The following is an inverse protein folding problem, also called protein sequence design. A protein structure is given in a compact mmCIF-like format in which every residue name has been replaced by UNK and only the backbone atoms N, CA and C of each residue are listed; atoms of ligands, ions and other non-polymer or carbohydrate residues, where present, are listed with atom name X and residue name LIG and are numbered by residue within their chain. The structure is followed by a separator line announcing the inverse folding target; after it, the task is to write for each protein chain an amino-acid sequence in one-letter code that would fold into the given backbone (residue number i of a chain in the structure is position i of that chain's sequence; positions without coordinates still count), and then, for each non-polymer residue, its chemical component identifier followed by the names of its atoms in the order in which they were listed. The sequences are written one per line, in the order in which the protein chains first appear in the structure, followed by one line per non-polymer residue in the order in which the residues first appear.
data_IF_779117637464
#
_entry.id   IF_779117637464
#
_cell.length_a   1.000
_cell.length_b   1.000
_cell.length_c   1.000
_cell.angle_alpha   90.00
_cell.angle_beta   90.00
_cell.angle_gamma   90.00
#
_symmetry.space_group_name_H-M   'P 1'
#
loop_
_entity.id
_entity.type
_entity.pdbx_description
1 polymer ?
#
# COMPACT_ATOMS: atom_id res chain seq x y z
N UNK A 1 19.43 58.80 -22.25
CA UNK A 1 20.51 59.76 -21.96
C UNK A 1 21.08 58.12 -21.29
N UNK A 2 21.99 57.61 -21.76
CA UNK A 2 23.50 58.00 -21.90
C UNK A 2 24.22 57.77 -20.63
N UNK A 3 25.02 56.99 -19.86
CA UNK A 3 26.36 56.40 -20.74
C UNK A 3 27.03 54.97 -19.93
N UNK A 4 27.34 54.25 -21.26
CA UNK A 4 28.30 53.43 -20.45
C UNK A 4 30.06 54.44 -20.58
N UNK A 5 30.99 53.96 -20.14
CA UNK A 5 31.59 53.11 -21.01
C UNK A 5 32.95 52.29 -19.80
N UNK A 6 33.34 51.29 -20.14
CA UNK A 6 34.46 51.19 -20.86
C UNK A 6 35.95 50.83 -20.59
N UNK A 7 36.62 49.51 -20.36
CA UNK A 7 37.68 49.20 -20.58
C UNK A 7 39.21 49.21 -20.45
N UNK A 8 40.32 48.30 -19.93
CA UNK A 8 40.50 47.70 -20.08
C UNK A 8 41.55 46.99 -19.14
N UNK A 9 41.94 46.04 -19.36
CA UNK A 9 43.82 44.72 -20.26
C UNK A 9 44.75 45.18 -19.57
N UNK A 10 45.60 44.09 -19.30
CA UNK A 10 47.10 43.89 -19.28
C UNK A 10 47.57 43.68 -18.64
N UNK A 11 48.43 42.88 -18.58
CA UNK A 11 49.51 41.12 -19.04
C UNK A 11 50.79 40.93 -19.14
N UNK A 12 51.21 39.85 -18.84
CA UNK A 12 52.23 39.39 -19.25
C UNK A 12 53.32 38.54 -17.66
N UNK A 13 53.19 37.63 -17.46
CA UNK A 13 53.92 35.99 -17.97
C UNK A 13 55.61 36.35 -17.53
N UNK A 14 56.05 35.32 -16.53
CA UNK A 14 57.23 34.69 -17.42
C UNK A 14 57.74 33.68 -16.21
N UNK A 15 57.41 32.37 -16.53
CA UNK A 15 58.96 31.32 -16.99
C UNK A 15 59.77 31.03 -15.64
N UNK A 16 59.84 29.73 -15.78
CA UNK A 16 61.07 28.65 -15.30
C UNK A 16 61.08 28.53 -13.80
N UNK A 17 61.19 27.33 -13.85
CA UNK A 17 62.08 26.04 -14.43
C UNK A 17 62.69 25.27 -13.11
N UNK A 18 62.23 23.85 -13.58
CA UNK A 18 63.29 22.65 -12.98
C UNK A 18 63.45 22.55 -11.64
N UNK A 19 62.86 20.62 -12.02
CA UNK A 19 63.48 19.55 -11.51
C UNK A 19 62.72 19.13 -10.27
N UNK A 20 62.50 17.70 -10.49
CA UNK A 20 62.32 16.52 -9.56
C UNK A 20 62.48 16.27 -8.20
N UNK A 21 62.15 15.53 -7.25
CA UNK A 21 62.39 14.40 -7.06
C UNK A 21 61.08 13.64 -6.30
N UNK A 22 61.16 12.08 -6.45
CA UNK A 22 60.30 10.93 -5.80
C UNK A 22 59.97 11.22 -4.66
N UNK A 23 58.67 11.36 -3.91
CA UNK A 23 59.04 10.30 -2.62
C UNK A 23 57.38 9.94 -2.57
N UNK A 24 57.16 9.14 -2.69
CA UNK A 24 56.02 8.24 -1.99
C UNK A 24 55.91 8.72 -1.06
N UNK A 25 54.68 8.55 -0.54
CA UNK A 25 54.35 9.00 0.80
C UNK A 25 52.45 8.82 0.69
N UNK A 26 52.02 7.60 1.02
CA UNK A 26 50.07 7.22 0.82
C UNK A 26 49.75 7.82 2.16
N UNK A 27 48.71 8.95 1.71
CA UNK A 27 47.77 9.57 2.40
C UNK A 27 46.33 8.91 2.95
N UNK A 28 45.75 8.48 3.61
CA UNK A 28 44.61 8.22 3.48
C UNK A 28 44.02 9.72 3.59
N UNK A 29 43.10 10.13 2.65
CA UNK A 29 42.28 11.12 2.03
C UNK A 29 41.09 10.48 2.43
N UNK A 30 40.17 10.40 3.64
CA UNK A 30 38.90 10.50 3.68
C UNK A 30 38.25 11.92 3.34
N UNK A 31 37.61 11.92 2.39
CA UNK A 31 36.64 13.47 2.09
C UNK A 31 35.00 12.19 1.39
N UNK A 32 33.96 13.08 1.64
CA UNK A 32 32.66 13.32 0.83
C UNK A 32 32.39 11.82 1.06
N UNK A 33 31.13 12.13 2.10
CA UNK A 33 29.66 11.26 2.01
C UNK A 33 28.97 12.02 0.59
N UNK A 34 28.91 11.06 -0.52
CA UNK A 34 27.63 11.27 -1.51
C UNK A 34 26.84 9.92 -1.61
N UNK A 35 26.10 10.75 -0.98
CA UNK A 35 24.70 9.43 -1.01
C UNK A 35 23.95 9.14 -1.94
N UNK A 36 24.31 8.33 -2.52
CA UNK A 36 24.27 7.63 -3.82
C UNK A 36 23.60 6.20 -2.94
N UNK A 37 22.43 5.89 -2.52
CA UNK A 37 22.18 4.72 -2.08
C UNK A 37 21.42 3.73 -3.24
N UNK A 38 21.98 3.84 -4.45
CA UNK A 38 21.39 2.97 -5.31
C UNK A 38 22.15 1.75 -5.28
N UNK A 39 21.76 0.90 -4.48
CA UNK A 39 22.79 -0.44 -4.31
C UNK A 39 22.47 -1.39 -5.49
N UNK A 40 23.73 -1.22 -6.00
CA UNK A 40 24.32 -1.98 -7.22
C UNK A 40 24.35 -3.47 -6.79
N UNK A 41 23.21 -4.54 -5.83
CA UNK A 41 23.56 -5.59 -5.56
C UNK A 41 22.67 -6.41 -6.67
N UNK A 42 24.28 -7.06 -7.58
CA UNK A 42 23.55 -8.15 -8.34
C UNK A 42 22.83 -8.80 -7.49
N UNK A 43 21.23 -9.38 -8.51
CA UNK A 43 21.04 -10.20 -8.32
C UNK A 43 21.50 -12.22 -8.58
N UNK A 44 21.38 -13.11 -7.99
CA UNK A 44 21.74 -13.72 -8.66
C UNK A 44 20.73 -14.95 -9.66
N UNK A 45 21.18 -15.78 -10.70
CA UNK A 45 20.60 -16.04 -11.29
C UNK A 45 19.19 -17.11 -10.69
N UNK A 46 17.69 -16.88 -10.98
CA UNK A 46 17.08 -18.12 -10.35
C UNK A 46 17.00 -19.51 -10.08
N UNK A 47 17.25 -20.03 -8.94
CA UNK A 47 16.70 -21.50 -8.96
C UNK A 47 16.08 -22.07 -9.82
N UNK A 48 15.21 -23.39 -10.14
CA UNK A 48 14.56 -23.36 -11.28
C UNK A 48 13.35 -23.51 -10.49
N UNK A 49 12.80 -23.50 -8.49
CA UNK A 49 11.98 -23.31 -8.12
C UNK A 49 11.60 -21.62 -8.00
N UNK A 50 12.57 -20.62 -8.16
CA UNK A 50 12.29 -19.38 -7.85
C UNK A 50 11.81 -18.42 -9.52
N UNK A 51 12.38 -19.70 -10.69
CA UNK A 51 12.46 -19.14 -11.87
C UNK A 51 10.71 -19.15 -12.58
N UNK A 52 10.12 -17.80 -13.29
CA UNK A 52 8.87 -17.32 -13.72
C UNK A 52 9.19 -17.29 -15.14
N UNK A 53 9.90 -17.14 -15.53
CA UNK A 53 9.77 -16.87 -16.76
C UNK A 53 9.45 -17.57 -18.09
N UNK A 54 9.13 -18.82 -18.17
CA UNK A 54 8.10 -20.14 -18.11
C UNK A 54 6.80 -19.88 -18.01
N UNK A 55 6.21 -19.08 -17.01
CA UNK A 55 5.39 -19.55 -16.17
C UNK A 55 4.42 -18.27 -16.27
N UNK A 56 5.16 -17.10 -16.02
CA UNK A 56 4.53 -15.74 -16.16
C UNK A 56 4.68 -14.83 -17.12
N UNK A 57 3.75 -13.64 -17.39
CA UNK A 57 3.87 -12.58 -18.46
C UNK A 57 5.58 -12.06 -18.03
N UNK A 58 6.43 -11.25 -18.75
CA UNK A 58 7.88 -10.58 -18.89
C UNK A 58 7.79 -9.82 -17.92
N UNK A 59 6.19 -8.85 -17.76
CA UNK A 59 6.09 -8.03 -17.09
C UNK A 59 4.66 -8.60 -15.88
N UNK A 60 5.27 -8.67 -14.76
CA UNK A 60 3.79 -8.77 -13.91
C UNK A 60 3.46 -7.15 -13.51
N UNK A 61 2.18 -6.77 -14.04
CA UNK A 61 1.63 -5.93 -13.98
C UNK A 61 0.53 -5.86 -12.71
N UNK A 62 1.07 -5.29 -11.69
CA UNK A 62 0.27 -4.65 -10.61
C UNK A 62 -0.11 -3.80 -9.93
N UNK A 63 -1.87 -3.34 -10.19
CA UNK A 63 -2.37 -2.23 -9.65
C UNK A 63 -2.89 -2.65 -7.99
N UNK A 64 -2.14 -1.10 -7.64
CA UNK A 64 -2.23 -1.05 -6.19
C UNK A 64 -3.29 -0.13 -6.01
N UNK A 65 -4.41 -0.66 -4.82
CA UNK A 65 -5.62 -0.15 -4.19
C UNK A 65 -5.32 1.84 -4.11
N UNK A 66 -3.86 2.61 -3.20
CA UNK A 66 -3.29 3.24 -3.13
C UNK A 66 -2.23 3.80 -3.47
N UNK A 67 -1.58 4.66 -3.07
CA UNK A 67 -0.01 5.46 -3.00
C UNK A 67 0.68 4.05 -2.48
N UNK A 68 2.05 4.10 -2.78
CA UNK A 68 2.52 2.87 -2.06
C UNK A 68 2.78 3.05 -0.61
N UNK A 69 2.29 2.36 0.20
CA UNK A 69 2.72 2.09 1.78
C UNK A 69 3.15 0.53 1.90
N UNK A 70 3.37 0.68 3.76
CA UNK A 70 3.64 -0.48 4.57
C UNK A 70 2.61 -1.43 3.98
N UNK A 71 1.30 -1.72 3.91
CA UNK A 71 0.57 -2.69 4.12
C UNK A 71 0.30 -3.33 2.50
N UNK A 72 1.11 -3.00 1.53
CA UNK A 72 1.32 -2.88 0.43
C UNK A 72 3.04 -4.33 0.09
N UNK A 73 3.51 -4.25 1.47
CA UNK A 73 4.96 -4.79 1.54
C UNK A 73 5.13 -5.85 0.93
N UNK A 74 4.60 -6.88 0.72
CA UNK A 74 3.86 -8.44 0.22
C UNK A 74 4.38 -8.17 -0.96
N UNK A 75 3.98 -7.63 -2.16
CA UNK A 75 3.93 -7.36 -3.38
C UNK A 75 5.13 -6.56 -3.73
N UNK A 76 5.80 -4.63 -2.81
CA UNK A 76 6.54 -4.09 -3.32
C UNK A 76 8.30 -4.65 -2.61
N UNK A 77 7.76 -5.40 -2.02
CA UNK A 77 9.12 -6.38 -1.50
C UNK A 77 9.81 -7.33 -2.70
N UNK A 78 8.80 -7.48 -3.92
CA UNK A 78 9.53 -8.31 -4.71
C UNK A 78 10.10 -7.57 -5.70
N UNK A 79 10.16 -5.92 -5.72
CA UNK A 79 10.71 -4.85 -6.90
C UNK A 79 12.43 -5.89 -6.28
N UNK A 80 12.82 -6.20 -7.28
CA UNK A 80 14.33 -5.92 -6.93
C UNK A 80 15.32 -4.79 -7.24
N UNK A 81 16.61 -4.21 -7.06
CA UNK A 81 17.33 -3.24 -6.92
C UNK A 81 17.30 -3.18 -8.85
N UNK A 82 18.13 -1.54 -8.85
CA UNK A 82 18.23 -0.67 -10.09
C UNK A 82 16.49 -0.91 -10.68
N UNK A 83 15.20 -0.86 -9.80
CA UNK A 83 14.23 -0.31 -10.60
C UNK A 83 14.11 1.16 -11.11
N UNK A 84 12.92 1.54 -11.67
CA UNK A 84 12.59 2.93 -12.84
C UNK A 84 11.36 3.51 -11.77
N UNK A 85 11.47 4.58 -11.35
CA UNK A 85 10.25 5.30 -10.81
C UNK A 85 9.93 6.11 -12.49
N UNK A 86 8.66 5.69 -12.98
CA UNK A 86 7.97 6.94 -13.85
C UNK A 86 6.55 7.66 -13.20
N UNK A 87 6.77 8.72 -12.91
CA UNK A 87 6.02 9.54 -12.38
C UNK A 87 5.10 10.09 -13.07
N UNK A 88 5.26 9.99 -14.90
CA UNK A 88 3.94 10.39 -15.27
C UNK A 88 2.61 9.30 -15.55
N UNK A 89 3.30 8.12 -15.25
CA UNK A 89 2.51 7.11 -15.21
C UNK A 89 2.04 6.92 -13.41
N UNK A 90 2.78 7.28 -12.67
CA UNK A 90 2.69 6.91 -11.37
C UNK A 90 2.94 5.23 -10.82
N UNK A 91 3.91 4.51 -11.63
CA UNK A 91 4.44 3.71 -11.76
C UNK A 91 5.83 3.26 -11.29
N UNK A 92 6.28 1.61 -11.13
CA UNK A 92 7.67 1.85 -10.51
C UNK A 92 7.64 0.44 -11.44
N UNK A 93 9.34 -0.03 -11.99
CA UNK A 93 9.50 -1.05 -12.93
C UNK A 93 10.45 -1.33 -12.70
N UNK A 94 11.08 -2.85 -12.35
CA UNK A 94 12.17 -3.11 -12.31
C UNK A 94 12.33 -5.19 -11.94
N UNK A 95 13.33 -5.76 -11.79
CA UNK A 95 13.57 -6.99 -11.68
C UNK A 95 12.44 -7.35 -10.78
N UNK A 96 11.59 -8.62 -10.72
CA UNK A 96 10.79 -9.59 -10.09
C UNK A 96 12.20 -10.09 -9.12
N UNK A 97 12.38 -9.56 -8.00
CA UNK A 97 13.34 -10.75 -6.97
C UNK A 97 12.61 -10.99 -6.18
N UNK A 98 13.28 -12.70 -5.69
CA UNK A 98 12.83 -13.31 -4.73
C UNK A 98 14.07 -14.11 -3.77
N UNK A 99 14.28 -13.80 -2.68
CA UNK A 99 15.30 -14.63 -2.50
C UNK A 99 16.85 -14.14 -2.74
N UNK A 100 16.95 -12.96 -2.87
CA UNK A 100 17.84 -12.38 -3.39
C UNK A 100 18.13 -12.99 -4.88
N UNK A 101 17.58 -13.51 -5.73
CA UNK A 101 17.59 -13.91 -7.25
C UNK A 101 16.66 -13.17 -8.12
N UNK A 102 16.90 -12.94 -9.30
CA UNK A 102 16.15 -12.41 -10.61
C UNK A 102 15.14 -13.25 -11.04
N UNK A 103 14.04 -13.53 -11.19
CA UNK A 103 13.24 -14.59 -11.07
C UNK A 103 13.26 -14.58 -12.58
N UNK A 104 13.38 -14.04 -13.39
CA UNK A 104 13.55 -13.93 -14.91
C UNK A 104 12.25 -13.09 -15.70
N UNK A 105 11.79 -12.50 -14.88
CA UNK A 105 10.41 -11.46 -15.69
C UNK A 105 10.63 -10.02 -14.57
N UNK A 106 10.21 -9.14 -15.24
CA UNK A 106 9.87 -8.13 -14.30
C UNK A 106 8.67 -7.87 -13.52
N UNK A 107 8.78 -6.75 -12.67
CA UNK A 107 7.20 -6.69 -11.85
C UNK A 107 6.85 -4.67 -12.54
N UNK A 108 5.83 -4.19 -12.64
CA UNK A 108 5.41 -3.13 -12.85
C UNK A 108 4.28 -2.92 -11.30
N UNK A 109 4.68 -2.09 -10.79
CA UNK A 109 4.05 -1.92 -9.93
C UNK A 109 3.25 -0.39 -9.46
N UNK A 110 1.52 0.14 -10.20
CA UNK A 110 0.94 0.91 -10.41
C UNK A 110 0.39 1.85 -8.93
N UNK A 111 0.29 3.14 -9.04
CA UNK A 111 -0.22 3.08 -7.74
C UNK A 111 -1.68 3.47 -8.36
N UNK A 112 -2.55 3.37 -6.87
CA UNK A 112 -4.13 3.22 -7.32
C UNK A 112 -4.14 4.96 -6.55
N UNK A 113 -5.73 4.81 -5.46
CA UNK A 113 -6.25 6.14 -5.12
C UNK A 113 -6.33 7.33 -5.91
N UNK A 114 -5.93 8.03 -5.82
CA UNK A 114 -5.73 9.74 -6.80
C UNK A 114 -5.12 9.78 -7.87
N UNK A 115 -4.41 8.56 -8.08
CA UNK A 115 -3.17 7.86 -9.18
C UNK A 115 -3.99 7.36 -10.00
N UNK A 116 -5.43 7.08 -9.88
CA UNK A 116 -6.09 6.49 -11.09
C UNK A 116 -7.83 7.33 -11.01
N UNK A 117 -7.44 8.51 -10.16
CA UNK A 117 -8.57 8.98 -10.12
C UNK A 117 -9.73 8.47 -9.29
N UNK A 118 -9.59 7.61 -8.07
CA UNK A 118 -10.27 7.06 -7.32
C UNK A 118 -11.06 5.93 -7.67
N UNK A 119 -10.67 5.32 -8.95
CA UNK A 119 -11.27 4.32 -9.99
C UNK A 119 -11.59 3.23 -8.68
N UNK A 120 -12.27 2.20 -8.95
CA UNK A 120 -11.76 0.34 -7.99
C UNK A 120 -11.07 -0.08 -9.11
N UNK A 121 -10.32 -0.87 -8.43
CA UNK A 121 -9.22 -1.90 -8.73
C UNK A 121 -10.09 -2.53 -9.82
N UNK A 122 -10.94 -3.05 -9.20
CA UNK A 122 -11.88 -3.83 -10.35
C UNK A 122 -11.99 -3.50 -11.31
N UNK A 123 -12.32 -2.17 -11.77
CA UNK A 123 -12.81 -1.13 -13.18
C UNK A 123 -11.53 -0.92 -13.43
N UNK A 124 -10.48 -0.76 -12.42
CA UNK A 124 -8.92 -0.20 -13.84
C UNK A 124 -8.59 -2.10 -14.21
N UNK A 125 -8.59 -2.80 -13.45
CA UNK A 125 -8.28 -4.50 -14.25
C UNK A 125 -8.95 -4.51 -15.48
N UNK A 126 -10.75 -4.16 -15.42
CA UNK A 126 -11.32 -4.30 -16.57
C UNK A 126 -10.72 -3.54 -17.57
N UNK A 127 -10.53 -2.01 -17.44
CA UNK A 127 -10.56 -1.17 -18.60
C UNK A 127 -9.19 -1.09 -19.31
N UNK A 128 -7.40 -2.19 -18.64
CA UNK A 128 -6.99 -2.62 -18.91
C UNK A 128 -6.46 -3.68 -18.93
N UNK A 129 -6.41 -4.26 -20.31
CA UNK A 129 -6.44 -5.56 -19.84
C UNK A 129 -4.39 -6.06 -20.05
N UNK A 130 -3.50 -5.01 -19.73
CA UNK A 130 -2.06 -5.47 -19.04
C UNK A 130 -1.63 -5.28 -18.03
N UNK A 131 -2.96 -4.80 -16.89
CA UNK A 131 -2.93 -5.19 -15.60
C UNK A 131 -3.29 -6.52 -15.34
N UNK A 132 -2.08 -7.44 -15.03
CA UNK A 132 -2.38 -8.62 -14.34
C UNK A 132 -3.17 -9.16 -13.02
N UNK A 133 -2.49 -8.21 -12.30
CA UNK A 133 -2.74 -8.56 -10.58
C UNK A 133 -3.46 -7.12 -10.23
N UNK A 134 -4.49 -7.39 -9.16
CA UNK A 134 -4.48 -5.82 -8.25
C UNK A 134 -4.79 -6.03 -6.84
N UNK A 135 -4.69 -5.07 -6.55
CA UNK A 135 -4.34 -5.27 -4.61
C UNK A 135 -6.24 -4.49 -4.35
N UNK A 136 -7.23 -5.64 -3.99
CA UNK A 136 -8.75 -5.22 -3.76
C UNK A 136 -9.13 -5.21 -2.33
N UNK A 137 -9.69 -4.34 -1.53
CA UNK A 137 -10.30 -5.16 -0.11
C UNK A 137 -11.58 -6.06 -0.29
N UNK A 138 -11.60 -6.82 0.67
CA UNK A 138 -12.82 -7.88 0.26
C UNK A 138 -14.24 -7.54 0.36
N UNK A 139 -14.16 -6.20 0.95
CA UNK A 139 -15.84 -5.97 0.49
C UNK A 139 -16.04 -5.22 -1.02
N UNK A 140 -14.91 -4.64 -1.52
CA UNK A 140 -14.76 -4.49 -2.86
C UNK A 140 -14.65 -5.58 -3.64
N UNK A 141 -14.28 -6.84 -3.56
CA UNK A 141 -14.13 -7.87 -4.21
C UNK A 141 -15.84 -8.62 -4.70
N UNK A 142 -16.19 -8.20 -2.83
CA UNK A 142 -17.73 -8.76 -3.39
C UNK A 142 -18.74 -8.14 -4.03
N UNK A 143 -18.37 -6.66 -3.82
CA UNK A 143 -19.27 -5.46 -4.64
C UNK A 143 -19.21 -5.47 -6.04
N UNK A 144 -18.05 -5.92 -6.46
CA UNK A 144 -17.76 -6.08 -7.84
C UNK A 144 -18.60 -7.29 -8.24
N UNK A 145 -18.46 -8.45 -7.52
CA UNK A 145 -19.02 -9.95 -7.66
C UNK A 145 -19.83 -10.07 -9.25
N UNK A 146 -20.52 -9.06 -9.62
CA UNK A 146 -21.19 -9.25 -10.58
C UNK A 146 -20.46 -9.26 -11.59
N UNK A 147 -20.58 -7.69 -11.78
CA UNK A 147 -20.21 -6.72 -13.15
C UNK A 147 -18.55 -7.05 -13.07
N UNK A 148 -17.79 -6.60 -12.71
CA UNK A 148 -16.14 -6.70 -12.77
C UNK A 148 -15.60 -7.81 -11.86
N UNK A 149 -15.68 -9.39 -11.81
CA UNK A 149 -15.53 -10.06 -11.26
C UNK A 149 -13.93 -10.47 -11.57
N UNK A 150 -13.65 -9.49 -10.03
CA UNK A 150 -12.11 -10.47 -9.69
C UNK A 150 -12.21 -11.74 -8.59
N UNK A 151 -11.28 -12.33 -8.68
CA UNK A 151 -11.09 -13.36 -7.42
C UNK A 151 -9.70 -13.45 -6.60
N UNK A 152 -9.58 -12.89 -5.31
CA UNK A 152 -8.97 -12.97 -4.37
C UNK A 152 -8.12 -14.47 -4.15
N UNK A 153 -6.87 -14.28 -4.62
CA UNK A 153 -5.68 -15.35 -4.22
C UNK A 153 -4.67 -15.51 -3.17
N UNK A 154 -4.57 -14.45 -2.96
CA UNK A 154 -4.14 -14.31 -1.59
C UNK A 154 -4.14 -13.20 -0.45
N UNK A 155 -4.65 -12.57 0.50
CA UNK A 155 -4.61 -11.47 1.89
C UNK A 155 -3.23 -10.74 1.89
N UNK A 156 -3.46 -9.83 1.39
CA UNK A 156 -1.47 -9.32 2.50
C UNK A 156 -1.99 -9.33 4.19
N UNK A 157 -3.38 -8.66 3.74
CA UNK A 157 -3.64 -8.16 5.02
C UNK A 157 -4.80 -9.19 5.92
N UNK A 158 -4.88 -9.68 6.84
CA UNK A 158 -5.96 -10.40 8.09
C UNK A 158 -6.85 -9.83 8.11
N UNK A 159 -7.01 -8.25 8.29
CA UNK A 159 -8.13 -7.50 8.48
C UNK A 159 -8.03 -6.00 8.02
N UNK A 160 -9.18 -5.38 7.40
CA UNK A 160 -8.54 -4.02 7.55
C UNK A 160 -7.98 -3.01 8.37
N UNK A 161 -7.50 -2.21 8.71
CA UNK A 161 -6.86 -1.59 9.69
C UNK A 161 -7.66 -0.12 9.58
N UNK A 162 -8.85 -0.33 9.12
CA UNK A 162 -9.77 0.95 9.33
C UNK A 162 -9.51 1.37 10.85
N UNK A 163 -9.90 2.85 10.69
CA UNK A 163 -10.59 3.27 12.17
C UNK A 163 -11.18 4.32 11.72
N UNK A 164 -12.07 4.94 12.36
CA UNK A 164 -12.52 6.21 13.05
C UNK A 164 -11.93 6.86 14.24
N UNK A 165 -11.35 8.03 13.68
CA UNK A 165 -10.68 9.01 14.90
C UNK A 165 -11.28 9.79 15.12
N UNK A 166 -10.84 10.48 16.24
CA UNK A 166 -11.26 11.75 16.91
C UNK A 166 -10.16 12.44 17.88
N UNK A 167 -10.98 14.24 18.21
CA UNK A 167 -9.72 14.61 19.04
C UNK A 167 -9.89 13.68 20.13
N UNK A 168 -9.26 13.51 21.64
CA UNK A 168 -9.97 12.78 22.72
C UNK A 168 -10.23 14.28 23.63
N UNK A 169 -9.60 15.18 23.21
CA UNK A 169 -10.63 16.78 24.33
C UNK A 169 -11.63 17.05 23.77
N UNK A 170 -11.83 17.12 22.54
CA UNK A 170 -13.29 17.44 21.90
C UNK A 170 -14.84 16.16 22.30
N UNK A 171 -14.07 14.77 22.38
CA UNK A 171 -14.85 13.63 22.68
C UNK A 171 -14.33 12.93 23.99
N UNK A 172 -14.16 13.35 24.84
CA UNK A 172 -13.58 12.67 25.68
C UNK A 172 -13.93 11.45 26.51
N UNK A 173 -15.21 11.12 26.39
CA UNK A 173 -16.18 9.83 26.51
C UNK A 173 -15.91 8.77 25.48
N UNK A 174 -15.49 9.03 23.81
CA UNK A 174 -15.71 8.53 22.95
C UNK A 174 -14.75 6.91 23.16
N UNK A 175 -15.09 6.07 23.55
CA UNK A 175 -14.02 4.74 23.16
C UNK A 175 -14.39 3.67 22.06
N UNK A 176 -15.22 4.07 21.80
CA UNK A 176 -15.67 2.75 20.73
C UNK A 176 -16.63 3.30 19.50
N UNK A 177 -16.49 2.93 18.15
CA UNK A 177 -17.48 3.70 17.52
C UNK A 177 -19.17 3.69 17.62
N UNK A 178 -19.46 2.49 18.25
CA UNK A 178 -20.94 3.03 18.83
C UNK A 178 -21.29 4.01 19.79
N UNK A 179 -19.77 4.59 20.18
CA UNK A 179 -20.40 5.69 21.33
C UNK A 179 -20.42 7.48 20.46
N UNK A 180 -19.68 6.83 18.70
CA UNK A 180 -19.59 8.09 18.19
C UNK A 180 -21.06 7.88 17.93
N UNK A 181 -21.78 6.76 17.48
CA UNK A 181 -23.25 7.00 17.17
C UNK A 181 -24.17 7.37 17.60
N UNK A 182 -23.40 7.50 19.36
CA UNK A 182 -24.74 7.75 20.12
C UNK A 182 -24.55 9.46 20.74
N UNK A 183 -23.47 9.97 20.32
CA UNK A 183 -23.03 11.46 20.53
C UNK A 183 -22.95 12.56 19.39
N UNK A 184 -23.79 11.87 18.17
CA UNK A 184 -24.10 12.73 16.90
C UNK A 184 -23.01 13.53 16.66
N UNK A 185 -21.88 13.19 16.79
CA UNK A 185 -20.87 13.97 15.88
C UNK A 185 -20.60 13.55 14.70
N UNK A 186 -20.39 14.36 13.85
CA UNK A 186 -20.20 14.32 12.27
C UNK A 186 -19.06 13.16 12.49
N UNK A 187 -19.13 12.30 10.99
CA UNK A 187 -18.18 11.21 10.53
C UNK A 187 -17.93 11.47 9.30
N UNK A 188 -16.87 11.76 8.99
CA UNK A 188 -16.07 12.36 7.37
C UNK A 188 -15.39 10.84 7.17
N UNK A 189 -16.18 10.74 5.89
CA UNK A 189 -15.94 9.11 5.20
C UNK A 189 -15.53 9.54 4.02
N UNK A 190 -14.32 9.05 3.32
CA UNK A 190 -14.35 8.52 1.60
C UNK A 190 -15.84 7.55 1.36
N UNK A 191 -16.21 8.54 0.53
CA UNK A 191 -17.53 8.41 -0.66
C UNK A 191 -17.44 6.61 -1.43
N UNK A 192 -16.31 6.28 -1.25
CA UNK A 192 -15.83 4.84 -1.82
C UNK A 192 -15.81 3.54 -0.78
N UNK A 193 -15.82 3.96 0.32
CA UNK A 193 -15.72 3.27 1.75
C UNK A 193 -17.26 2.67 1.78
N UNK A 194 -17.12 1.22 1.69
CA UNK A 194 -18.40 0.24 2.41
C UNK A 194 -18.42 0.29 3.56
N UNK A 195 -17.54 0.29 4.71
CA UNK A 195 -17.67 -0.02 5.64
C UNK A 195 -18.67 1.41 6.75
N UNK A 196 -18.91 2.16 6.26
CA UNK A 196 -19.64 3.55 6.52
C UNK A 196 -21.15 2.77 6.82
N UNK A 197 -21.42 2.49 5.54
CA UNK A 197 -22.97 1.97 5.20
C UNK A 197 -23.69 0.77 6.05
N UNK A 198 -22.42 -0.10 6.36
CA UNK A 198 -22.43 -1.55 7.16
C UNK A 198 -22.69 -1.26 8.61
N UNK A 199 -21.86 -0.33 9.14
CA UNK A 199 -22.10 0.48 10.89
C UNK A 199 -23.36 1.30 10.42
N UNK A 200 -23.97 1.66 9.74
CA UNK A 200 -25.30 2.37 9.88
C UNK A 200 -26.56 1.45 9.82
N UNK A 201 -26.17 0.49 8.82
CA UNK A 201 -27.11 -0.86 8.80
C UNK A 201 -27.28 -1.93 10.54
N UNK A 202 -25.97 -1.71 11.15
CA UNK A 202 -25.81 -2.25 12.40
C UNK A 202 -26.41 -1.61 13.39
N UNK A 203 -26.95 -0.16 13.20
CA UNK A 203 -27.30 0.81 14.23
C UNK A 203 -26.11 1.14 15.07
N UNK A 204 -24.59 1.02 14.59
CA UNK A 204 -24.00 1.47 15.60
C UNK A 204 -23.61 3.24 15.01
N UNK A 205 -24.09 3.35 13.82
CA UNK A 205 -23.72 5.01 13.11
C UNK A 205 -25.21 5.01 12.86
N UNK A 206 -25.73 6.50 12.90
CA UNK A 206 -26.72 7.21 12.05
C UNK A 206 -26.48 7.41 10.61
N UNK A 207 -27.42 7.40 9.78
CA UNK A 207 -27.09 8.05 7.88
C UNK A 207 -27.19 9.30 8.40
N UNK A 208 -27.07 10.13 9.06
CA UNK A 208 -27.03 11.44 9.55
C UNK A 208 -26.09 11.99 9.92
N UNK A 209 -25.02 10.94 10.42
CA UNK A 209 -24.08 11.31 11.04
C UNK A 209 -22.81 11.33 9.36
N UNK A 210 -23.06 10.65 8.86
CA UNK A 210 -22.22 10.56 7.52
C UNK A 210 -22.02 11.58 7.01
N UNK A 211 -20.77 12.20 5.92
CA UNK A 211 -20.16 13.02 5.79
C UNK A 211 -18.76 12.87 4.63
N UNK A 212 -19.38 12.48 3.60
CA UNK A 212 -19.28 11.50 2.89
C UNK A 212 -18.09 12.61 1.98
N UNK A 213 -17.43 13.59 2.39
CA UNK A 213 -16.73 14.70 1.82
C UNK A 213 -15.12 14.14 1.98
N UNK A 214 -14.60 13.18 2.73
CA UNK A 214 -13.32 12.72 2.95
C UNK A 214 -12.06 13.00 1.67
N UNK A 215 -11.30 13.57 1.73
CA UNK A 215 -10.10 13.68 0.42
C UNK A 215 -8.86 13.01 0.83
N UNK A 216 -8.42 12.10 2.11
CA UNK A 216 -7.45 12.20 2.38
C UNK A 216 -6.30 13.35 3.62
N UNK A 217 -7.38 14.33 3.20
CA UNK A 217 -6.10 15.65 3.61
C UNK A 217 -6.33 16.36 4.75
N UNK A 218 -5.74 16.25 6.28
CA UNK A 218 -5.72 16.50 7.33
C UNK A 218 -6.54 17.90 7.53
N UNK A 219 -6.56 18.84 6.85
CA UNK A 219 -7.24 20.27 7.01
C UNK A 219 -8.39 20.48 7.28
N UNK A 220 -8.79 19.34 7.12
CA UNK A 220 -10.93 19.61 7.72
C UNK A 220 -10.90 19.16 8.97
N UNK A 221 -10.26 18.13 9.56
CA UNK A 221 -9.99 17.27 10.74
C UNK A 221 -9.28 19.10 12.36
N UNK A 222 -8.55 19.18 11.29
CA UNK A 222 -7.33 20.00 12.00
C UNK A 222 -8.10 21.85 12.42
N UNK A 223 -9.08 22.06 11.02
CA UNK A 223 -9.93 22.95 11.16
C UNK A 223 -11.05 23.04 12.02
N UNK A 224 -11.39 21.48 12.04
CA UNK A 224 -12.79 21.30 13.05
C UNK A 224 -12.60 19.89 14.13
N UNK A 225 -12.08 20.27 14.93
CA UNK A 225 -11.97 18.81 15.67
C UNK A 225 -13.12 18.55 16.28
N UNK A 226 -14.01 18.97 16.60
CA UNK A 226 -15.45 18.54 17.27
C UNK A 226 -15.80 16.97 15.65
N UNK A 227 -15.71 16.93 15.09
CA UNK A 227 -15.94 15.59 14.02
C UNK A 227 -15.01 14.69 14.15
N UNK A 228 -15.51 13.73 13.86
CA UNK A 228 -15.39 12.24 13.55
C UNK A 228 -14.23 11.82 12.20
N UNK A 229 -13.34 11.31 12.15
CA UNK A 229 -13.07 11.06 10.86
C UNK A 229 -12.42 10.14 10.24
N UNK A 230 -12.77 8.86 9.26
CA UNK A 230 -12.39 7.52 9.13
C UNK A 230 -10.74 7.92 8.72
N UNK A 231 -9.61 7.02 8.80
CA UNK A 231 -8.62 6.71 8.77
C UNK A 231 -7.78 5.37 9.13
N UNK A 232 -6.46 4.83 8.74
CA UNK A 232 -6.11 3.84 8.55
C UNK A 232 -4.97 3.78 9.79
N UNK A 233 -5.70 2.68 10.98
CA UNK A 233 -4.32 2.81 11.84
C UNK A 233 -2.60 2.83 11.98
N UNK A 234 -2.33 2.45 10.81
CA UNK A 234 -0.98 2.01 10.60
C UNK A 234 -0.58 3.62 9.98
N UNK A 235 -1.33 4.48 9.92
CA UNK A 235 -0.73 6.54 8.97
C UNK A 235 -1.47 7.07 9.72
N UNK A 236 -2.86 7.06 9.88
CA UNK A 236 -3.20 8.55 10.58
C UNK A 236 -2.87 8.91 11.84
N UNK A 237 -2.72 7.80 12.82
CA UNK A 237 -2.28 8.10 14.38
C UNK A 237 -0.49 8.77 14.43
N UNK A 238 0.23 8.14 13.55
CA UNK A 238 1.74 8.70 13.42
C UNK A 238 1.76 10.02 12.59
N UNK A 239 0.88 10.04 11.33
CA UNK A 239 0.90 11.44 10.47
C UNK A 239 0.18 12.61 11.44
N UNK A 240 -0.66 12.22 12.16
CA UNK A 240 -1.47 13.30 12.63
C UNK A 240 -0.42 14.20 14.21
N UNK A 241 0.03 12.79 14.73
CA UNK A 241 0.96 13.27 16.43
C UNK A 241 2.55 13.97 15.56
N UNK A 242 2.81 13.79 14.43
CA UNK A 242 4.23 13.98 13.90
C UNK A 242 4.66 14.44 12.86
N UNK A 243 3.65 14.47 12.14
CA UNK A 243 4.02 15.38 10.35
C UNK A 243 2.64 15.98 10.52
N UNK A 244 1.55 16.53 10.88
CA UNK A 244 0.80 17.65 10.82
C UNK A 244 0.89 18.73 11.99
N UNK A 245 1.83 19.76 11.29
CA UNK A 245 2.17 20.98 12.25
C UNK A 245 0.91 21.87 12.88
N UNK A 246 -0.08 21.97 11.80
CA UNK A 246 -1.34 22.45 13.16
C UNK A 246 -2.02 21.99 13.74
N UNK A 247 -1.53 20.43 14.17
CA UNK A 247 -2.44 19.23 14.98
C UNK A 247 -1.09 19.20 16.10
N UNK A 248 0.01 18.32 15.69
CA UNK A 248 1.03 17.69 16.37
C UNK A 248 0.90 17.37 17.36
N UNK A 249 -0.48 16.54 17.51
CA UNK A 249 -0.19 15.58 18.84
C UNK A 249 -1.58 14.66 18.85
N UNK A 250 -1.61 13.32 20.05
CA UNK A 250 -2.12 12.19 19.11
C UNK A 250 -3.21 12.55 19.04
N UNK A 251 -4.39 11.73 18.28
CA UNK A 251 -5.62 11.25 18.07
C UNK A 251 -5.92 9.91 18.61
N UNK A 252 -7.35 10.39 19.41
CA UNK A 252 -7.70 8.73 19.72
C UNK A 252 -8.79 7.93 18.20
N UNK A 253 -8.47 7.02 18.78
CA UNK A 253 -9.51 6.16 17.71
C UNK A 253 -10.10 4.81 17.96
N UNK A 254 -11.13 4.30 17.11
CA UNK A 254 -11.59 2.59 17.41
C UNK A 254 -11.41 2.42 16.13
N UNK A 255 -11.12 0.80 16.03
CA UNK A 255 -10.79 0.09 14.81
C UNK A 255 -12.42 -0.42 14.48
N UNK A 256 -12.74 -0.27 13.07
CA UNK A 256 -13.56 -0.92 12.72
C UNK A 256 -13.93 -2.32 12.86
N UNK A 257 -12.82 -3.26 12.35
CA UNK A 257 -12.50 -4.18 12.93
C UNK A 257 -13.58 -4.70 13.87
N UNK A 258 -13.19 -4.26 15.19
CA UNK A 258 -13.71 -4.48 16.53
C UNK A 258 -15.31 -3.65 17.15
N UNK A 259 -15.56 -3.26 15.84
CA UNK A 259 -16.93 -3.14 15.57
C UNK A 259 -18.29 -4.26 15.01
N UNK A 260 -17.11 -5.36 14.61
CA UNK A 260 -17.50 -6.64 13.74
C UNK A 260 -17.07 -6.43 12.39
N UNK A 261 -16.52 -5.86 11.43
CA UNK A 261 -16.08 -5.16 9.88
C UNK A 261 -15.04 -6.00 9.73
N UNK A 262 -14.96 -7.48 9.83
CA UNK A 262 -13.75 -8.10 9.79
C UNK A 262 -13.59 -8.34 8.59
N UNK A 263 -13.13 -7.59 7.70
CA UNK A 263 -12.94 -8.33 5.75
C UNK A 263 -11.31 -8.26 6.05
N UNK A 264 -10.90 -8.69 4.55
CA UNK A 264 -9.43 -9.15 4.53
C UNK A 264 -9.50 -8.16 3.73
N UNK A 265 -8.16 -7.13 3.70
CA UNK A 265 -7.61 -6.22 3.12
C UNK A 265 -6.87 -6.41 2.05
N UNK A 266 -6.61 -5.36 1.41
CA UNK A 266 -5.34 -5.60 -0.04
C UNK A 266 -5.21 -7.17 -0.30
N UNK A 267 -6.45 -7.48 -0.72
CA UNK A 267 -6.14 -8.88 -1.34
C UNK A 267 -5.33 -8.95 -3.00
N UNK A 268 -4.54 -9.89 -2.99
CA UNK A 268 -3.84 -9.91 -4.19
C UNK A 268 -4.66 -10.50 -4.66
N UNK A 269 -5.43 -10.10 -6.29
CA UNK A 269 -6.38 -10.36 -6.55
C UNK A 269 -6.26 -10.65 -8.34
N UNK A 270 -7.04 -11.12 -9.24
CA UNK A 270 -6.90 -11.63 -10.61
C UNK A 270 -8.04 -11.66 -11.14
N UNK A 271 -8.59 -11.23 -12.16
CA UNK A 271 -10.05 -10.68 -12.62
C UNK A 271 -10.09 -12.66 -13.33
N UNK A 272 -11.38 -12.57 -13.45
CA UNK A 272 -12.24 -14.03 -13.13
C UNK A 272 -12.01 -14.43 -14.10
N UNK A 273 -12.00 -14.06 -15.48
CA UNK A 273 -11.65 -14.53 -17.17
C UNK A 273 -10.38 -14.70 -17.34
N UNK A 274 -9.43 -14.65 -16.86
CA UNK A 274 -7.92 -14.73 -16.67
C UNK A 274 -7.26 -15.57 -15.49
N UNK A 275 -8.08 -16.24 -14.81
CA UNK A 275 -7.60 -16.82 -13.53
C UNK A 275 -7.15 -18.15 -14.22
N UNK A 276 -7.85 -18.96 -15.21
CA UNK A 276 -6.94 -19.82 -15.98
C UNK A 276 -6.16 -19.97 -16.22
N UNK A 277 -5.83 -18.81 -17.08
CA UNK A 277 -4.37 -18.04 -18.30
C UNK A 277 -3.21 -17.81 -17.12
N UNK A 278 -3.65 -17.54 -15.76
CA UNK A 278 -2.41 -17.04 -14.75
C UNK A 278 -2.32 -17.90 -13.68
N UNK A 279 -2.98 -19.12 -13.82
CA UNK A 279 -2.87 -20.73 -12.67
C UNK A 279 -1.33 -20.98 -12.87
N UNK A 280 -0.58 -21.37 -13.38
CA UNK A 280 0.74 -21.35 -13.60
C UNK A 280 1.80 -20.08 -13.28
N UNK A 281 1.71 -19.00 -12.99
CA UNK A 281 2.25 -18.19 -13.04
C UNK A 281 1.99 -18.50 -11.22
N UNK A 282 0.75 -18.03 -11.33
CA UNK A 282 0.10 -17.51 -9.35
C UNK A 282 0.71 -19.27 -8.41
N UNK A 283 0.82 -20.32 -8.65
CA UNK A 283 1.32 -21.33 -8.37
C UNK A 283 2.42 -21.10 -7.64
N UNK A 284 3.35 -20.47 -8.19
CA UNK A 284 4.85 -20.00 -7.90
C UNK A 284 4.96 -18.62 -7.41
N UNK A 285 4.29 -17.23 -7.98
CA UNK A 285 4.51 -16.08 -7.32
C UNK A 285 3.12 -15.77 -5.87
N UNK A 286 2.60 -16.60 -5.43
CA UNK A 286 1.48 -16.36 -4.33
C UNK A 286 2.14 -17.04 -3.40
N UNK A 287 3.21 -18.12 -3.17
CA UNK A 287 4.03 -18.49 -2.11
C UNK A 287 4.73 -17.73 -1.76
N UNK A 288 5.75 -16.86 -2.95
CA UNK A 288 6.63 -15.77 -2.44
C UNK A 288 6.45 -14.56 -1.93
N UNK A 289 5.14 -13.84 -2.47
CA UNK A 289 4.39 -12.68 -1.72
C UNK A 289 3.96 -13.36 -0.74
N UNK A 290 3.80 -14.49 0.04
CA UNK A 290 3.28 -15.19 1.46
C UNK A 290 4.40 -14.67 2.01
N UNK A 291 5.20 -15.44 1.64
CA UNK A 291 6.82 -15.65 1.97
C UNK A 291 7.34 -13.79 2.12
N UNK A 292 7.28 -13.20 1.66
CA UNK A 292 7.90 -11.75 1.44
C UNK A 292 6.86 -10.95 2.42
N UNK A 293 5.54 -10.86 2.77
CA UNK A 293 4.31 -10.37 3.76
C UNK A 293 5.37 -10.92 5.19
N UNK A 294 5.70 -12.11 5.18
CA UNK A 294 6.09 -13.03 6.78
C UNK A 294 7.81 -12.60 6.85
N UNK A 295 8.43 -12.14 5.85
CA UNK A 295 9.94 -11.44 5.84
C UNK A 295 9.88 -10.00 5.99
N UNK A 296 8.61 -9.45 5.88
CA UNK A 296 7.98 -8.24 6.33
C UNK A 296 8.05 -7.98 7.32
N UNK A 297 7.47 -8.38 8.19
CA UNK A 297 7.12 -8.16 9.67
C UNK A 297 8.41 -8.50 10.70
N UNK A 298 9.46 -9.00 10.23
CA UNK A 298 10.05 -9.64 10.74
C UNK A 298 11.76 -8.48 10.52
N UNK A 299 11.79 -8.14 9.36
CA UNK A 299 12.79 -7.38 8.54
C UNK A 299 12.31 -6.55 7.55
N UNK A 300 11.67 -5.12 8.32
CA UNK A 300 10.33 -4.07 7.46
C UNK A 300 11.76 -3.33 6.75
N UNK A 301 12.91 -2.98 6.66
CA UNK A 301 14.20 -1.67 6.92
C UNK A 301 14.02 -1.72 5.46
N UNK A 302 14.72 -3.16 4.53
CA UNK A 302 14.39 -2.52 3.37
C UNK A 302 13.68 -2.42 2.31
N UNK A 303 12.26 -2.96 2.68
CA UNK A 303 11.35 -2.62 1.98
C UNK A 303 10.73 -1.32 2.06
N UNK A 304 10.73 -1.52 3.42
CA UNK A 304 10.37 0.29 3.87
C UNK A 304 10.96 1.74 2.98
N UNK A 305 12.31 1.09 3.24
CA UNK A 305 13.43 2.43 2.09
C UNK A 305 12.85 2.55 0.82
N UNK A 306 12.38 1.37 -0.32
CA UNK A 306 11.99 1.22 -1.72
C UNK A 306 10.71 2.02 -1.33
N UNK A 307 9.72 1.65 -0.49
CA UNK A 307 8.56 2.10 -0.54
C UNK A 307 8.45 3.99 -0.22
N UNK A 308 9.99 5.02 0.68
CA UNK A 308 10.25 5.86 0.54
C UNK A 308 10.85 6.58 -0.30
N UNK A 309 11.77 5.73 -1.13
CA UNK A 309 12.18 6.05 -2.32
C UNK A 309 11.62 6.53 -3.47
N UNK A 310 10.38 5.56 -3.50
CA UNK A 310 9.58 5.80 -4.57
C UNK A 310 8.40 6.88 -4.10
N UNK A 311 8.01 6.66 -3.14
CA UNK A 311 7.26 8.02 -3.00
C UNK A 311 7.54 9.29 -3.04
N UNK A 312 9.00 9.55 -2.47
CA UNK A 312 9.86 10.50 -2.46
C UNK A 312 10.56 11.66 -4.33
N UNK A 313 10.02 10.44 -4.97
CA UNK A 313 10.38 10.82 -6.56
C UNK A 313 8.99 11.34 -7.23
N UNK A 314 7.99 11.20 -6.41
CA UNK A 314 6.79 11.80 -7.26
C UNK A 314 5.94 12.73 -6.40
N UNK A 315 6.02 13.60 -6.42
CA UNK A 315 5.50 15.45 -5.45
C UNK A 315 4.40 15.05 -5.99
N UNK A 316 3.35 14.04 -6.34
CA UNK A 316 2.40 13.84 -6.60
C UNK A 316 1.62 13.07 -5.58
N UNK A 317 2.05 12.08 -4.73
CA UNK A 317 1.95 11.67 -3.77
C UNK A 317 1.97 12.52 -2.34
N UNK A 318 1.00 12.25 -1.58
CA UNK A 318 1.58 12.54 -0.13
C UNK A 318 2.80 12.01 0.32
N UNK A 319 3.87 12.54 0.97
CA UNK A 319 4.46 12.20 1.74
C UNK A 319 4.33 11.00 2.66
N UNK A 320 5.22 9.97 2.38
CA UNK A 320 5.87 8.95 3.11
C UNK A 320 6.99 8.82 3.89
N UNK A 321 7.18 9.20 5.18
CA UNK A 321 8.18 8.91 6.07
C UNK A 321 9.11 7.55 6.37
N UNK A 322 10.48 8.22 6.84
CA UNK A 322 10.86 6.80 7.41
C UNK A 322 10.49 6.53 8.76
N UNK A 323 9.67 7.68 9.51
CA UNK A 323 9.05 7.45 10.51
C UNK A 323 7.53 6.73 10.69
N UNK A 324 6.61 7.29 9.74
CA UNK A 324 5.56 6.64 9.24
C UNK A 324 5.47 5.57 8.79
N UNK A 325 7.27 4.62 7.91
CA UNK A 325 6.93 3.07 7.49
C UNK A 325 7.47 2.54 8.82
N UNK A 326 8.20 3.02 9.76
CA UNK A 326 8.51 2.33 10.74
C UNK A 326 7.43 1.98 11.90
N UNK A 327 6.45 3.05 11.85
CA UNK A 327 5.47 3.16 12.73
C UNK A 327 4.92 1.73 12.27
N UNK A 328 4.27 1.95 10.89
CA UNK A 328 3.19 1.31 9.90
C UNK A 328 3.92 -0.06 10.48
N UNK A 329 5.09 -0.33 10.03
CA UNK A 329 5.18 -1.59 9.92
C UNK A 329 5.07 -2.47 11.47
N UNK A 330 5.70 -2.01 12.35
CA UNK A 330 5.14 -2.10 13.63
C UNK A 330 3.87 -2.25 14.22
N UNK A 331 3.08 -1.36 14.22
CA UNK A 331 1.36 -2.10 14.30
C UNK A 331 1.11 -2.48 13.22
N UNK A 332 1.55 -3.22 11.83
CA UNK A 332 1.07 -4.29 11.26
C UNK A 332 1.11 -5.38 11.70
N UNK A 333 2.43 -5.78 12.47
CA UNK A 333 2.82 -6.70 13.18
C UNK A 333 2.17 -6.61 14.80
N UNK A 334 2.40 -5.63 15.45
CA UNK A 334 1.68 -6.21 17.11
C UNK A 334 0.29 -5.92 16.78
N UNK A 335 -0.68 -5.65 15.78
CA UNK A 335 -2.05 -6.07 15.71
C UNK A 335 -2.20 -6.81 15.10
N UNK A 336 -1.56 -7.77 14.21
CA UNK A 336 -1.78 -8.70 13.51
C UNK A 336 -2.43 -8.52 12.41
N UNK A 337 -2.32 -7.54 11.80
CA UNK A 337 -2.92 -7.38 10.77
C UNK A 337 -1.94 -7.94 9.65
N UNK A 338 -0.61 -7.99 9.66
CA UNK A 338 0.00 -8.90 8.80
C UNK A 338 0.93 -10.19 9.47
N UNK A 339 -0.48 -11.35 9.68
CA UNK A 339 -0.19 -11.90 10.66
C UNK A 339 -0.60 -13.75 10.18
N UNK A 340 -0.37 -14.84 10.35
CA UNK A 340 -0.58 -16.15 10.02
C UNK A 340 -2.06 -15.78 10.04
N UNK A 341 -2.84 -16.87 9.44
CA UNK A 341 -4.50 -17.13 9.59
C UNK A 341 -4.63 -18.17 10.49
N UNK A 342 -6.05 -18.20 11.25
CA UNK A 342 -6.41 -19.32 11.90
C UNK A 342 -5.79 -20.77 12.02
N UNK A 343 -5.19 -21.25 10.60
CA UNK A 343 -4.78 -22.09 10.27
C UNK A 343 -2.76 -21.79 10.49
N UNK A 344 -2.78 -21.56 11.22
CA UNK A 344 -0.99 -20.47 11.15
C UNK A 344 -0.44 -20.17 10.01
N UNK A 345 -0.70 -20.43 8.91
CA UNK A 345 -0.53 -20.08 7.31
C UNK A 345 -0.25 -18.49 6.98
N UNK A 346 0.62 -17.67 6.76
CA UNK A 346 0.57 -16.23 6.29
C UNK A 346 -0.08 -16.37 4.60
N UNK A 347 -1.02 -15.44 4.90
CA UNK A 347 -1.70 -14.78 3.01
C UNK A 347 -2.73 -16.19 2.74
N UNK A 348 -3.46 -16.69 4.19
CA UNK A 348 -4.41 -17.95 4.20
C UNK A 348 -5.93 -17.16 4.25
N UNK A 349 -6.91 -17.71 3.84
CA UNK A 349 -8.08 -17.13 4.11
C UNK A 349 -9.10 -18.11 4.62
N UNK A 350 -9.81 -17.91 5.74
CA UNK A 350 -10.47 -18.68 6.62
C UNK A 350 -12.04 -18.59 5.85
N UNK A 351 -12.51 -19.24 5.09
CA UNK A 351 -13.70 -19.35 4.56
C UNK A 351 -14.82 -19.14 5.00
N UNK A 352 -14.81 -19.57 6.26
CA UNK A 352 -16.26 -18.92 7.03
C UNK A 352 -16.46 -17.88 7.30
N UNK A 353 -14.92 -17.39 7.84
CA UNK A 353 -15.25 -15.86 7.73
C UNK A 353 -15.15 -15.11 6.55
N UNK A 354 -14.61 -15.23 6.14
CA UNK A 354 -15.10 -14.71 4.31
C UNK A 354 -16.60 -15.05 4.19
N UNK A 355 -17.48 -16.08 3.92
CA UNK A 355 -18.42 -16.58 3.89
C UNK A 355 -19.75 -15.73 4.67
N UNK A 356 -19.19 -15.55 6.14
CA UNK A 356 -19.96 -14.26 7.30
C UNK A 356 -19.81 -13.01 6.73
N UNK A 357 -18.79 -12.29 6.23
CA UNK A 357 -19.05 -10.96 5.68
C UNK A 357 -19.30 -10.94 4.28
N UNK A 358 -19.56 -11.78 3.69
CA UNK A 358 -20.44 -11.77 2.33
C UNK A 358 -21.92 -12.05 2.62
N UNK A 359 -22.22 -12.32 3.28
CA UNK A 359 -23.96 -12.80 4.13
C UNK A 359 -24.12 -10.98 4.66
N UNK A 360 -23.36 -10.49 5.80
CA UNK A 360 -23.37 -9.55 6.10
C UNK A 360 -23.64 -8.26 5.20
N UNK A 361 -22.72 -8.37 4.11
CA UNK A 361 -22.60 -7.62 3.03
C UNK A 361 -23.74 -7.34 2.28
N UNK A 362 -24.08 -8.57 1.84
CA UNK A 362 -25.28 -8.95 0.60
C UNK A 362 -25.93 -8.02 0.68
N UNK A 363 -26.69 -7.59 1.43
CA UNK A 363 -28.40 -7.25 1.64
C UNK A 363 -27.81 -5.88 1.30
N UNK A 364 -26.75 -5.17 2.17
CA UNK A 364 -26.37 -3.65 1.98
C UNK A 364 -25.98 -3.18 0.56
N UNK A 365 -25.05 -4.22 0.14
CA UNK A 365 -24.71 -3.94 -1.53
C UNK A 365 -25.92 -3.94 -2.53
N UNK A 366 -27.17 -4.90 -2.08
CA UNK A 366 -27.68 -4.54 -3.06
C UNK A 366 -28.77 -3.76 -2.80
N UNK A 367 -29.03 -2.84 -1.18
CA UNK A 367 -29.70 -1.69 -1.18
C UNK A 367 -29.40 -0.72 -1.79
N UNK A 368 -28.12 -0.84 -2.35
CA UNK A 368 -27.22 0.17 -3.22
C UNK A 368 -26.95 0.01 -4.81
N UNK A 369 -27.64 -1.68 -4.83
CA UNK A 369 -28.05 -1.89 -5.85
C UNK A 369 -27.05 -2.41 -6.77
N UNK A 370 -26.25 -3.30 -5.92
CA UNK A 370 -25.12 -4.14 -6.62
C UNK A 370 -25.33 -5.41 -7.35
N UNK A 371 -26.90 -5.88 -7.23
CA UNK A 371 -27.56 -6.85 -7.88
C UNK A 371 -27.10 -8.50 -7.68
N UNK A 372 -26.10 -8.23 -6.45
CA UNK A 372 -25.41 -9.78 -5.94
C UNK A 372 -26.44 -10.86 -5.99
N UNK A 373 -26.07 -12.28 -6.41
CA UNK A 373 -27.09 -13.43 -6.61
C UNK A 373 -27.73 -13.41 -4.81
N UNK A 374 -28.14 -14.17 -4.63
CA UNK A 374 -28.91 -14.75 -3.92
C UNK A 374 -28.57 -15.47 -2.62
N UNK A 375 -27.33 -16.46 -3.37
CA UNK A 375 -26.64 -17.35 -3.00
C UNK A 375 -25.25 -16.96 -3.47
N UNK A 376 -23.85 -16.39 -3.37
CA UNK A 376 -22.73 -15.90 -3.17
C UNK A 376 -21.97 -16.29 -2.64
N UNK A 377 -21.10 -17.83 -2.72
CA UNK A 377 -20.31 -19.09 -2.01
C UNK A 377 -18.78 -18.29 -1.88
N UNK A 378 -18.31 -18.07 -0.92
CA UNK A 378 -16.93 -17.19 -0.49
C UNK A 378 -15.88 -17.95 -1.70
N UNK A 379 -16.14 -19.38 -1.90
CA UNK A 379 -15.00 -19.59 -3.45
C UNK A 379 -15.67 -18.86 -4.30
N UNK A 380 -16.41 -18.32 -4.84
CA UNK A 380 -16.65 -17.68 -6.00
C UNK A 380 -15.69 -16.26 -6.09
N UNK A 381 -15.47 -15.91 -4.81
CA UNK A 381 -14.63 -14.41 -4.21
C UNK A 381 -13.15 -14.66 -4.32
N UNK A 382 -12.71 -15.91 -3.57
CA UNK A 382 -11.73 -15.62 -2.84
C UNK A 382 -11.19 -17.25 -2.99
N UNK A 383 -9.91 -17.91 -3.57
CA UNK A 383 -9.86 -19.20 -3.52
C UNK A 383 -8.47 -18.98 -3.18
N UNK A 384 -8.31 -20.66 -2.31
CA UNK A 384 -6.74 -21.16 -1.71
C UNK A 384 -6.24 -21.73 -2.07
N UNK A 385 -6.13 -22.27 -4.12
CA UNK A 385 -5.83 -22.66 -4.53
C UNK A 385 -4.28 -22.60 -4.97
N UNK A 386 -4.20 -21.28 -4.40
CA UNK A 386 -2.34 -21.47 -4.94
C UNK A 386 -1.65 -20.84 -3.43
N UNK A 387 -2.18 -21.34 -2.54
CA UNK A 387 -1.87 -21.14 -0.95
C UNK A 387 -0.81 -21.92 -0.52
N UNK A 388 0.20 -21.42 0.17
CA UNK A 388 0.98 -22.75 0.13
C UNK A 388 1.14 -22.49 1.98
N UNK A 389 1.09 -23.89 2.23
CA UNK A 389 0.91 -24.08 3.78
C UNK A 389 1.84 -24.13 4.27
N UNK A 390 3.27 -24.20 3.34
CA UNK A 390 4.76 -23.97 3.93
C UNK A 390 5.31 -22.68 4.69
N UNK A 391 4.21 -21.67 4.45
CA UNK A 391 4.72 -20.13 4.94
C UNK A 391 4.00 -20.00 6.31
N UNK A 392 4.24 -20.01 7.12
CA UNK A 392 3.92 -20.37 8.89
C UNK A 392 5.03 -19.84 9.51
#
# INVERSE_FOLDING_TARGET
MNLRPVITRRSRAVLAGVSAALCAATLAGCSGSDSDVASTASLAPASAANNLAQVCPKDVVVQLQWQPQSDMAGVIGLLGPGYTVDTDNKSVTGPLAFDGQDTGVDITLRAGGPAIGFQSVPSAMYADDSINLGLVHGDQLISAATDQRVVGVTPLLQYNPSIIMWDPASHPDVKTVADIGRNDASVVVSKDQIFPQWLVAKGLLKKSQLDTSYDGAPARFVGDPSITQQGFAKSEPYTYEHETPAWNKPVAYAMVKDAGYDVYASNVSVRADKLAELSPCLRKLVPMIQQTGKNYVNAPDAINATIVDWVSQDMAFTLYSAGEAAFSAKLLKDKGVIAPGSDGVYGSYDMVKAQKIIDDLRPILNADGANLPVQLPATTIFTTEFISDQVR
#
